data_IF_737649190287
#
_entry.id   IF_737649190287
#
_cell.length_a   1.000
_cell.length_b   1.000
_cell.length_c   1.000
_cell.angle_alpha   90.00
_cell.angle_beta   90.00
_cell.angle_gamma   90.00
#
_symmetry.space_group_name_H-M   'P 1'
#
loop_
_entity.id
_entity.type
_entity.pdbx_description
1 polymer ?
#
# COMPACT_ATOMS: atom_id res chain seq x y z
N UNK A 1 -2.08 -6.43 13.86
CA UNK A 1 -1.98 -7.04 12.22
C UNK A 1 -0.76 -7.98 12.21
N UNK A 2 -1.18 -8.69 11.40
CA UNK A 2 0.25 -9.98 11.07
C UNK A 2 1.30 -9.15 10.13
N UNK A 3 2.38 -9.04 10.62
CA UNK A 3 3.55 -8.66 9.68
C UNK A 3 3.59 -9.47 8.43
N UNK A 4 4.10 -9.31 7.50
CA UNK A 4 4.26 -7.64 7.05
C UNK A 4 3.18 -7.28 6.65
N UNK A 5 3.07 -5.94 6.95
CA UNK A 5 2.11 -4.81 6.46
C UNK A 5 2.46 -3.52 5.75
N UNK A 6 1.39 -3.16 5.28
CA UNK A 6 2.05 -1.43 4.38
C UNK A 6 0.82 -0.91 4.31
N UNK A 7 0.90 0.31 4.83
CA UNK A 7 -0.70 1.07 4.89
C UNK A 7 -0.30 2.42 4.21
N UNK A 8 -1.08 2.86 3.65
CA UNK A 8 -1.40 3.54 2.24
C UNK A 8 -2.45 4.89 2.76
N UNK A 9 -2.03 5.92 3.84
CA UNK A 9 -3.41 6.74 4.00
C UNK A 9 -3.33 7.72 3.11
N UNK A 10 -4.82 8.18 2.90
CA UNK A 10 -4.79 9.47 2.12
C UNK A 10 -4.51 10.82 2.44
N UNK A 11 -4.19 11.14 3.10
CA UNK A 11 -3.88 12.37 3.42
C UNK A 11 -1.97 12.45 3.83
N UNK A 12 -1.34 11.22 4.04
CA UNK A 12 0.11 11.05 4.22
C UNK A 12 0.86 10.81 2.73
N UNK A 13 1.68 11.47 3.15
CA UNK A 13 2.97 11.63 1.76
C UNK A 13 4.18 10.42 1.92
N UNK A 14 3.88 9.42 2.96
CA UNK A 14 4.84 8.26 2.81
C UNK A 14 3.89 7.64 3.20
N UNK A 15 4.41 6.01 2.92
CA UNK A 15 3.87 4.73 3.15
C UNK A 15 4.37 4.75 4.71
N UNK A 16 3.60 3.81 5.18
CA UNK A 16 3.67 3.26 6.68
C UNK A 16 3.93 2.11 6.05
N UNK A 17 4.88 1.09 7.04
CA UNK A 17 5.28 -0.55 6.70
C UNK A 17 5.93 -0.75 8.11
N UNK A 18 5.19 -2.08 8.38
CA UNK A 18 6.43 -3.32 9.61
C UNK A 18 6.48 -4.29 8.66
N UNK A 19 7.75 -5.27 9.05
CA UNK A 19 8.08 -6.16 8.83
C UNK A 19 8.95 -7.20 9.93
N UNK A 20 8.98 -8.35 9.90
CA UNK A 20 9.57 -9.17 10.92
C UNK A 20 11.28 -8.26 11.04
N UNK A 21 11.67 -8.13 12.28
CA UNK A 21 12.74 -7.84 12.35
C UNK A 21 14.08 -8.16 11.72
N UNK A 22 15.16 -7.45 11.58
CA UNK A 22 16.05 -8.40 11.11
C UNK A 22 17.28 -7.11 10.47
N UNK A 23 18.35 -7.47 11.12
CA UNK A 23 19.68 -6.54 11.05
C UNK A 23 19.97 -6.11 10.08
N UNK A 24 19.75 -6.80 8.79
CA UNK A 24 19.93 -6.39 7.02
C UNK A 24 18.63 -5.78 6.52
N UNK A 25 17.75 -5.12 7.14
CA UNK A 25 16.33 -4.66 6.62
C UNK A 25 16.19 -3.41 6.23
N UNK A 26 17.53 -2.60 6.66
CA UNK A 26 17.35 -1.39 5.75
C UNK A 26 18.15 -1.36 4.73
N UNK A 27 19.05 -2.19 4.20
CA UNK A 27 19.83 -2.64 3.30
C UNK A 27 18.94 -3.10 2.43
N UNK A 28 18.48 -4.15 2.26
CA UNK A 28 17.25 -4.56 1.71
C UNK A 28 16.20 -4.02 1.12
N UNK A 29 15.82 -2.88 1.96
CA UNK A 29 15.33 -1.77 1.55
C UNK A 29 15.57 -0.96 0.49
N UNK A 30 16.52 -1.17 0.24
CA UNK A 30 17.54 -0.17 -0.64
C UNK A 30 17.66 -0.85 -2.01
N UNK A 31 18.20 -2.31 -1.40
CA UNK A 31 18.35 -3.22 -3.08
C UNK A 31 16.97 -3.14 -3.68
N UNK A 32 15.76 -3.62 -3.24
CA UNK A 32 14.50 -3.68 -3.53
C UNK A 32 13.90 -2.42 -4.22
N UNK A 33 13.96 -1.20 -3.48
CA UNK A 33 13.15 0.15 -3.73
C UNK A 33 14.39 1.64 -4.49
N UNK A 34 15.40 1.04 -4.35
CA UNK A 34 16.78 1.71 -5.38
C UNK A 34 17.26 2.37 -4.21
N UNK A 35 18.80 2.50 -4.62
CA UNK A 35 19.48 3.59 -3.77
C UNK A 35 19.00 4.92 -3.29
N UNK A 36 18.06 5.37 -3.61
CA UNK A 36 17.36 7.08 -3.80
C UNK A 36 16.44 7.17 -2.74
N UNK A 37 16.44 5.59 -2.32
CA UNK A 37 15.27 5.46 -1.40
C UNK A 37 15.70 6.45 0.11
N UNK A 38 14.79 6.91 0.67
CA UNK A 38 15.18 7.44 2.12
C UNK A 38 13.97 6.40 3.03
N UNK A 39 14.27 5.47 3.35
CA UNK A 39 13.60 4.59 5.07
C UNK A 39 13.71 5.17 6.06
N UNK A 40 12.67 6.01 6.75
CA UNK A 40 13.29 5.80 8.26
C UNK A 40 12.29 5.28 8.79
N UNK A 41 13.46 4.86 10.15
CA UNK A 41 12.65 3.84 11.07
C UNK A 41 12.06 4.78 11.91
N UNK A 42 10.69 4.86 12.30
CA UNK A 42 9.53 6.00 13.15
C UNK A 42 9.47 5.14 14.23
N UNK A 43 10.40 5.39 15.39
CA UNK A 43 10.14 4.39 16.72
C UNK A 43 9.54 5.43 18.16
N UNK A 44 8.96 6.47 17.57
CA UNK A 44 8.44 7.68 18.50
C UNK A 44 6.71 7.00 18.08
N UNK A 45 6.41 6.33 17.34
CA UNK A 45 4.94 5.36 17.36
C UNK A 45 4.89 4.56 17.80
N UNK A 46 4.05 4.24 18.17
CA UNK A 46 3.55 2.87 18.15
C UNK A 46 2.25 2.30 17.65
N UNK A 47 2.00 0.73 16.78
CA UNK A 47 3.76 0.06 16.85
C UNK A 47 5.18 0.82 16.23
N UNK A 48 6.01 0.66 16.32
CA UNK A 48 7.24 1.55 15.72
C UNK A 48 6.90 0.89 14.14
N UNK A 49 7.51 1.52 13.33
CA UNK A 49 7.26 1.25 11.57
C UNK A 49 8.32 2.13 11.09
N UNK A 50 8.65 1.43 9.68
CA UNK A 50 8.85 1.81 8.53
C UNK A 50 8.58 3.52 7.68
N UNK A 51 8.81 4.57 7.12
CA UNK A 51 8.25 5.55 6.78
C UNK A 51 8.93 5.41 5.29
N UNK A 52 7.98 5.41 4.22
CA UNK A 52 8.67 5.28 3.07
C UNK A 52 8.00 6.01 1.83
N UNK A 53 8.50 6.94 1.04
CA UNK A 53 7.45 7.63 0.10
C UNK A 53 6.61 6.56 -0.65
N UNK A 54 5.40 7.36 -0.88
CA UNK A 54 4.20 7.17 -1.09
C UNK A 54 4.41 6.14 -2.45
N UNK A 55 5.06 6.74 -3.75
CA UNK A 55 4.85 6.35 -5.02
C UNK A 55 5.74 4.73 -5.50
N UNK A 56 6.52 4.19 -3.73
CA UNK A 56 7.34 2.94 -3.87
C UNK A 56 5.67 1.80 -3.78
N UNK A 57 4.64 1.93 -3.21
CA UNK A 57 3.42 1.36 -2.68
C UNK A 57 3.46 -0.05 -3.68
N UNK A 58 3.32 -0.13 -4.91
CA UNK A 58 3.60 -1.31 -5.84
C UNK A 58 4.72 -1.95 -5.44
N UNK A 59 6.26 -1.85 -5.79
CA UNK A 59 7.45 -2.31 -5.28
C UNK A 59 7.32 -2.78 -4.26
N UNK A 60 7.23 -2.05 -2.82
CA UNK A 60 7.60 -2.18 -1.83
C UNK A 60 6.72 -3.13 -1.57
N UNK A 61 5.36 -3.22 -1.87
CA UNK A 61 4.26 -4.88 -1.53
C UNK A 61 4.67 -6.17 -2.07
N UNK A 62 5.11 -5.61 -3.64
CA UNK A 62 5.76 -7.01 -4.36
C UNK A 62 7.05 -7.73 -3.95
N UNK A 63 8.00 -6.72 -3.38
CA UNK A 63 9.37 -6.87 -2.35
C UNK A 63 8.82 -8.03 -1.32
N UNK A 64 8.08 -6.87 -0.35
CA UNK A 64 7.14 -7.50 0.96
C UNK A 64 6.86 -8.84 0.83
N UNK A 65 5.62 -9.18 0.00
CA UNK A 65 5.06 -10.59 -1.10
C UNK A 65 6.09 -11.53 -1.04
N UNK A 66 7.20 -11.13 -1.88
CA UNK A 66 8.37 -12.02 -2.65
C UNK A 66 8.78 -12.60 -1.35
N UNK A 67 9.30 -11.82 -0.47
CA UNK A 67 9.78 -12.26 0.72
C UNK A 67 9.78 -13.29 1.94
N UNK A 68 7.93 -12.60 2.25
CA UNK A 68 7.60 -12.87 3.22
C UNK A 68 6.48 -14.19 2.85
N UNK A 69 6.02 -14.19 1.49
CA UNK A 69 5.20 -15.09 0.76
C UNK A 69 4.18 -14.44 0.97
N UNK A 70 3.15 -13.38 1.84
CA UNK A 70 1.99 -12.50 2.10
C UNK A 70 2.41 -11.12 2.32
N UNK A 71 1.94 -9.98 2.25
CA UNK A 71 1.39 -9.30 3.07
C UNK A 71 0.33 -9.08 3.24
N UNK A 72 -0.31 -7.78 4.05
CA UNK A 72 -1.38 -7.06 4.35
C UNK A 72 -1.37 -5.60 3.90
N UNK A 73 -2.28 -5.18 3.33
CA UNK A 73 -2.48 -3.93 2.61
C UNK A 73 -3.85 -2.95 2.80
N UNK A 74 -3.40 -2.19 3.25
CA UNK A 74 -4.21 -1.01 3.96
C UNK A 74 -4.32 0.48 2.99
N UNK A 75 -5.47 0.46 2.31
CA UNK A 75 -5.34 1.37 1.59
C UNK A 75 -6.65 2.52 2.06
N UNK A 76 -6.70 3.46 2.32
CA UNK A 76 -7.41 4.52 2.40
C UNK A 76 -7.81 5.73 1.25
N UNK A 77 -9.27 5.42 0.79
CA UNK A 77 -9.89 6.49 0.41
C UNK A 77 -10.74 7.52 0.39
N UNK A 78 -10.76 8.20 -0.49
CA UNK A 78 -12.20 9.94 -0.50
C UNK A 78 -13.14 8.76 -0.55
N UNK A 79 -14.42 9.10 0.21
CA UNK A 79 -16.29 8.98 0.55
C UNK A 79 -16.43 10.19 -1.47
N UNK A 80 -15.51 10.82 -1.43
CA UNK A 80 -16.49 12.32 -1.94
C UNK A 80 -15.55 12.90 -3.33
N UNK A 81 -13.73 12.71 -2.96
CA UNK A 81 -13.25 12.84 -4.77
C UNK A 81 -13.26 11.56 -5.87
N UNK A 82 -13.93 12.49 -6.43
CA UNK A 82 -14.46 11.83 -7.60
C UNK A 82 -13.56 11.41 -8.93
N UNK A 83 -13.72 9.90 -9.36
CA UNK A 83 -12.76 9.90 -10.43
C UNK A 83 -12.93 10.47 -11.49
N UNK A 84 -11.81 10.75 -12.10
CA UNK A 84 -11.98 11.75 -13.17
C UNK A 84 -10.57 11.04 -13.82
N UNK A 85 -10.68 11.31 -15.64
CA UNK A 85 -9.95 10.91 -16.50
C UNK A 85 -8.81 10.46 -15.85
N UNK A 86 -8.05 11.70 -15.21
CA UNK A 86 -6.45 11.73 -15.57
C UNK A 86 -6.37 10.25 -14.44
N UNK A 87 -7.25 9.79 -13.21
CA UNK A 87 -6.86 8.33 -12.69
C UNK A 87 -7.59 7.20 -13.83
N UNK A 88 -8.38 7.54 -14.70
CA UNK A 88 -8.84 6.46 -15.60
C UNK A 88 -7.69 6.20 -16.49
N UNK A 89 -6.82 6.74 -16.79
CA UNK A 89 -5.77 7.04 -17.88
C UNK A 89 -4.75 6.68 -17.10
N UNK A 90 -4.25 6.29 -15.70
CA UNK A 90 -3.16 6.57 -14.78
C UNK A 90 -2.07 5.59 -14.77
N UNK A 91 -1.39 5.38 -15.42
CA UNK A 91 0.11 4.69 -15.44
C UNK A 91 0.48 4.68 -14.17
N UNK A 92 0.65 5.11 -12.67
CA UNK A 92 0.92 4.98 -11.66
C UNK A 92 0.07 4.30 -10.46
N UNK A 93 0.70 4.31 -9.67
CA UNK A 93 0.35 3.47 -8.68
C UNK A 93 -0.91 3.91 -7.52
N UNK A 94 -1.12 5.38 -7.58
CA UNK A 94 -1.19 6.09 -6.43
C UNK A 94 -2.78 6.56 -7.07
N UNK A 95 -4.06 5.98 -6.30
CA UNK A 95 -5.66 5.64 -6.57
C UNK A 95 -6.18 6.30 -5.17
N UNK A 96 -6.70 7.09 -5.08
CA UNK A 96 -7.49 7.87 -3.38
C UNK A 96 -8.72 8.40 -4.07
N UNK A 97 -9.20 7.72 -5.13
CA UNK A 97 -10.88 8.10 -5.80
C UNK A 97 -11.93 7.63 -4.75
N UNK A 98 -12.96 8.07 -5.07
CA UNK A 98 -14.26 7.08 -4.08
C UNK A 98 -14.47 5.52 -4.96
N UNK A 99 -13.94 5.98 -6.35
CA UNK A 99 -13.81 4.81 -7.25
C UNK A 99 -13.36 3.60 -6.63
N UNK A 100 -12.54 4.26 -6.05
CA UNK A 100 -11.81 2.61 -5.11
C UNK A 100 -10.33 1.78 -5.84
N UNK A 101 -10.24 2.70 -6.99
CA UNK A 101 -9.59 1.74 -7.99
C UNK A 101 -10.13 0.90 -8.70
N UNK A 102 -11.53 1.18 -8.88
CA UNK A 102 -11.85 -0.33 -9.70
C UNK A 102 -12.10 0.77 -11.07
N UNK A 103 -12.13 1.66 -11.32
CA UNK A 103 -11.44 2.47 -13.25
C UNK A 103 -9.92 2.82 -13.14
N UNK A 104 -9.23 2.73 -12.46
CA UNK A 104 -7.70 3.37 -12.67
C UNK A 104 -7.27 2.48 -12.86
N UNK A 105 -6.30 3.30 -13.90
CA UNK A 105 -5.26 2.44 -14.94
C UNK A 105 -6.21 1.58 -15.65
N UNK A 106 -7.36 1.95 -16.28
CA UNK A 106 -8.39 1.15 -17.30
C UNK A 106 -9.05 -0.23 -17.15
N UNK A 107 -8.74 -0.18 -14.76
CA UNK A 107 -9.54 -1.41 -13.96
C UNK A 107 -8.75 -2.17 -14.32
N UNK A 108 -7.65 -2.43 -14.59
CA UNK A 108 -6.98 -3.42 -13.89
C UNK A 108 -5.99 -3.58 -12.74
N UNK A 109 -6.08 -2.62 -12.43
CA UNK A 109 -5.35 -2.02 -10.86
C UNK A 109 -5.85 -2.96 -9.78
N UNK A 110 -4.99 -3.28 -8.72
CA UNK A 110 -5.39 -4.47 -8.10
C UNK A 110 -5.95 -5.47 -8.20
N UNK A 111 -6.18 -5.77 -9.72
CA UNK A 111 -6.92 -7.17 -10.18
C UNK A 111 -6.31 -8.59 -9.56
N UNK A 112 -5.18 -8.36 -9.11
CA UNK A 112 -4.40 -9.85 -8.16
C UNK A 112 -4.11 -9.67 -6.94
N UNK A 113 -5.11 -8.87 -5.95
CA UNK A 113 -4.81 -7.91 -4.74
C UNK A 113 -6.15 -8.98 -4.23
N UNK A 114 -5.91 -9.84 -3.14
CA UNK A 114 -7.15 -10.45 -2.51
C UNK A 114 -7.75 -9.81 -1.24
N UNK A 115 -9.25 -8.78 -1.86
CA UNK A 115 -9.53 -8.47 -1.20
C UNK A 115 -9.98 -9.13 0.56
N UNK A 116 -10.18 -8.51 1.51
CA UNK A 116 -10.33 -9.44 3.14
C UNK A 116 -11.64 -8.68 2.95
N UNK A 117 -12.62 -9.85 2.97
CA UNK A 117 -14.22 -9.90 3.35
C UNK A 117 -14.96 -8.67 2.54
N UNK A 118 -16.41 -9.49 2.96
CA UNK A 118 -17.26 -8.54 2.49
C UNK A 118 -18.36 -7.89 3.31
N UNK A 119 -18.06 -6.34 3.38
CA UNK A 119 -18.45 -5.96 4.68
C UNK A 119 -17.40 -5.20 5.50
N UNK A 120 -16.07 -5.33 5.07
CA UNK A 120 -14.66 -4.55 6.43
C UNK A 120 -14.41 -3.55 5.80
N UNK A 121 -15.22 -2.70 4.92
CA UNK A 121 -14.93 -1.18 5.04
C UNK A 121 -16.30 -0.89 5.73
N UNK A 122 -15.69 0.38 6.68
CA UNK A 122 -16.35 1.54 6.88
C UNK A 122 -16.39 2.01 8.34
N UNK A 123 -15.09 2.38 8.19
CA UNK A 123 -14.10 2.79 9.48
C UNK A 123 -12.86 3.92 9.19
N UNK A 124 -13.34 4.89 8.74
CA UNK A 124 -12.37 6.02 8.80
C UNK A 124 -13.27 7.62 9.05
N UNK A 125 -12.16 8.60 9.11
CA UNK A 125 -12.94 9.77 9.81
C UNK A 125 -14.30 10.09 8.62
N UNK A 126 -14.84 11.09 8.71
CA UNK A 126 -16.22 11.36 7.81
C UNK A 126 -15.52 11.73 6.51
N UNK A 127 -15.37 11.28 5.24
CA UNK A 127 -15.68 11.47 3.94
C UNK A 127 -14.30 10.11 3.35
N UNK A 128 -13.88 9.46 4.48
CA UNK A 128 -12.59 8.38 4.08
C UNK A 128 -13.21 6.85 4.26
N UNK A 129 -12.68 6.12 3.49
CA UNK A 129 -13.22 4.34 3.37
C UNK A 129 -11.83 3.57 3.54
N UNK A 130 -11.71 2.86 3.80
CA UNK A 130 -10.24 2.03 4.11
C UNK A 130 -10.90 0.69 3.49
N UNK A 131 -9.56 0.18 2.53
CA UNK A 131 -9.91 -1.08 2.13
C UNK A 131 -8.65 -2.05 2.71
N UNK A 132 -8.92 -3.10 3.01
CA UNK A 132 -7.75 -4.07 3.50
C UNK A 132 -7.75 -5.43 1.97
N UNK A 133 -6.34 -5.46 1.82
CA UNK A 133 -6.19 -6.57 0.81
C UNK A 133 -5.09 -7.60 1.65
N UNK A 134 -5.20 -8.91 0.87
CA UNK A 134 -3.50 -9.85 0.64
C UNK A 134 -2.90 -9.73 -0.43
N UNK A 135 -2.07 -9.44 -0.24
CA UNK A 135 -1.13 -9.81 -1.55
C UNK A 135 -0.09 -10.84 -1.27
N UNK A 136 -0.15 -11.88 -1.46
CA UNK A 136 0.80 -13.19 -1.85
C UNK A 136 1.57 -13.24 -3.18
N UNK A 137 2.81 -13.87 -2.76
CA UNK A 137 3.88 -14.21 -3.98
C UNK A 137 3.37 -14.68 -4.81
N UNK A 138 3.60 -14.09 -5.93
CA UNK A 138 2.91 -14.30 -7.49
C UNK A 138 1.41 -13.67 -7.83
N UNK A 139 1.07 -13.10 -6.83
CA UNK A 139 -0.29 -12.11 -7.28
C UNK A 139 -0.29 -10.43 -7.16
N UNK A 140 1.18 -10.40 -7.95
CA UNK A 140 1.37 -9.18 -8.05
C UNK A 140 1.59 -9.30 -9.81
N UNK A 141 0.77 -8.38 -11.00
CA UNK A 141 1.22 -7.94 -12.12
C UNK A 141 2.30 -7.81 -12.40
N UNK A 142 3.16 -8.10 -13.28
CA UNK A 142 4.71 -7.46 -13.65
C UNK A 142 4.09 -5.91 -14.09
#
# INVERSE_FOLDING_TARGET
MKEPWVRRGYDQTRLWMRMPFGTTNRAWLHDELGDRIRPEWNNTVRPARWEIAKPHLKTLTTALSNRFGEVHVILEFSTTERCDHKCQTATGDDCSCSCRGEHHGGGTYWMNWQLVGEGSTLTGPVGRVERHYIVRRGNVAR
#
